data_IF_747659097693
#
_entry.id   IF_747659097693
#
_cell.length_a   1.000
_cell.length_b   1.000
_cell.length_c   1.000
_cell.angle_alpha   90.00
_cell.angle_beta   90.00
_cell.angle_gamma   90.00
#
_symmetry.space_group_name_H-M   'P 1'
#
loop_
_entity.id
_entity.type
_entity.pdbx_description
1 polymer ?
#
# COMPACT_ATOMS: atom_id res chain seq x y z
N UNK A 1 17.98 8.63 -10.85
CA UNK A 1 17.24 7.97 -11.38
C UNK A 1 15.75 8.70 -11.63
N UNK A 2 15.05 8.82 -12.65
CA UNK A 2 13.51 9.63 -12.80
C UNK A 2 12.45 8.94 -11.83
N UNK A 3 12.50 7.45 -11.56
CA UNK A 3 11.37 6.52 -10.56
C UNK A 3 11.95 6.47 -8.89
N UNK A 4 13.33 7.25 -8.75
CA UNK A 4 13.71 6.73 -7.32
C UNK A 4 12.38 7.82 -6.29
N UNK A 5 11.50 8.94 -6.97
CA UNK A 5 11.10 9.92 -6.35
C UNK A 5 9.88 8.85 -5.28
N UNK A 6 9.96 9.76 -4.08
CA UNK A 6 8.56 9.44 -3.17
C UNK A 6 7.74 8.96 -3.94
N UNK A 7 7.21 10.35 -4.53
CA UNK A 7 5.49 10.98 -5.19
C UNK A 7 5.85 9.45 -6.47
N UNK A 8 6.79 9.05 -7.09
CA UNK A 8 6.53 7.95 -8.19
C UNK A 8 6.03 7.07 -7.57
N UNK A 9 6.80 6.52 -6.33
CA UNK A 9 5.83 5.68 -5.70
C UNK A 9 4.66 5.20 -4.79
N UNK A 10 3.74 6.85 -5.64
CA UNK A 10 2.53 6.49 -5.02
C UNK A 10 1.56 6.36 -6.23
N UNK A 11 2.43 6.64 -7.37
CA UNK A 11 1.72 6.45 -8.46
C UNK A 11 0.82 5.25 -8.93
N UNK A 12 -0.24 4.87 -9.53
CA UNK A 12 -1.44 3.37 -9.60
C UNK A 12 -1.93 3.36 -8.37
N UNK A 13 -3.10 2.65 -8.49
CA UNK A 13 -4.24 2.26 -7.54
C UNK A 13 -3.37 0.89 -6.21
N UNK A 14 -3.49 1.79 -4.93
CA UNK A 14 -2.92 0.76 -4.38
C UNK A 14 -4.51 -0.08 -3.75
N UNK A 15 -4.60 -2.05 -3.41
CA UNK A 15 -5.82 -2.15 -3.33
C UNK A 15 -6.12 -3.11 -4.45
N UNK A 16 -5.32 -3.24 -5.82
CA UNK A 16 -5.51 -3.86 -6.76
C UNK A 16 -4.23 -5.02 -6.60
N UNK A 17 -5.17 -6.81 -7.24
CA UNK A 17 -3.85 -7.98 -7.01
C UNK A 17 -2.64 -7.04 -7.74
N UNK A 18 -1.53 -7.33 -7.21
CA UNK A 18 -0.10 -7.04 -7.59
C UNK A 18 0.09 -5.78 -7.66
N UNK A 19 -0.46 -5.18 -6.84
CA UNK A 19 -0.24 -3.56 -6.39
C UNK A 19 0.78 -3.15 -5.68
N UNK A 20 2.07 -2.71 -6.35
CA UNK A 20 3.25 -2.26 -5.54
C UNK A 20 3.18 -1.00 -4.87
N UNK A 21 2.07 0.13 -5.39
CA UNK A 21 2.14 1.14 -5.47
C UNK A 21 1.81 1.53 -3.82
N UNK A 22 2.31 2.61 -3.03
CA UNK A 22 2.33 2.90 -1.89
C UNK A 22 1.15 3.90 -1.50
N UNK A 23 0.67 3.39 -0.61
CA UNK A 23 -0.98 4.07 -0.19
C UNK A 23 -0.34 5.43 0.80
N UNK A 24 -1.02 6.48 0.66
CA UNK A 24 -1.25 7.82 0.95
C UNK A 24 -1.49 7.30 2.41
N UNK A 25 -1.22 7.14 3.64
CA UNK A 25 -1.25 6.98 4.98
C UNK A 25 -0.92 8.33 5.89
N UNK A 26 -2.11 8.18 6.76
CA UNK A 26 -2.04 9.01 7.87
C UNK A 26 -0.74 9.44 8.89
N UNK A 27 -0.03 7.96 9.20
CA UNK A 27 1.10 7.24 10.03
C UNK A 27 1.22 6.20 9.91
N UNK A 28 2.95 6.18 9.99
CA UNK A 28 3.37 4.77 10.16
C UNK A 28 2.62 3.83 11.39
N UNK A 29 2.36 2.48 11.12
CA UNK A 29 1.82 2.27 12.79
C UNK A 29 1.03 0.63 12.02
N UNK A 30 1.00 0.18 13.16
CA UNK A 30 -0.42 -1.25 13.57
C UNK A 30 -1.36 -0.98 13.32
N UNK A 31 -1.64 0.36 13.28
CA UNK A 31 -2.99 0.68 13.40
C UNK A 31 -4.00 1.57 12.04
N UNK A 32 -2.68 1.38 11.33
CA UNK A 32 -2.69 2.20 10.24
C UNK A 32 -2.77 1.63 9.11
N UNK A 33 -3.76 1.06 8.45
CA UNK A 33 -3.64 0.75 6.79
C UNK A 33 -2.86 -0.47 6.88
N UNK A 34 -2.98 -1.81 7.74
CA UNK A 34 -2.00 -2.91 7.82
C UNK A 34 -2.98 -3.86 7.99
N UNK A 35 -4.37 -3.81 8.22
CA UNK A 35 -5.28 -5.13 8.36
C UNK A 35 -6.00 -5.90 7.17
N UNK A 36 -7.10 -5.27 7.29
CA UNK A 36 -8.06 -5.83 5.77
C UNK A 36 -7.59 -5.33 5.05
N UNK A 37 -7.07 -6.54 4.08
CA UNK A 37 -6.70 -6.48 2.30
C UNK A 37 -5.26 -6.62 2.39
N UNK A 38 -4.43 -6.64 3.18
CA UNK A 38 -3.33 -6.24 3.08
C UNK A 38 -2.71 -7.43 3.59
N UNK A 39 -3.22 -8.89 4.35
CA UNK A 39 -2.18 -9.80 5.03
C UNK A 39 -3.58 -11.47 4.82
N UNK A 40 -3.35 -12.04 4.86
CA UNK A 40 -3.70 -12.99 4.56
C UNK A 40 -4.94 -13.46 5.35
N UNK A 41 -4.98 -13.14 6.91
CA UNK A 41 -5.85 -13.41 7.96
C UNK A 41 -6.76 -12.25 8.24
N UNK A 42 -6.79 -11.61 7.77
CA UNK A 42 -8.02 -10.66 7.54
C UNK A 42 -8.73 -10.49 6.58
N UNK A 43 -9.53 -11.06 5.85
CA UNK A 43 -10.43 -11.29 4.98
C UNK A 43 -10.13 -11.89 3.86
N UNK A 44 -8.88 -10.69 3.02
CA UNK A 44 -8.10 -11.11 1.51
C UNK A 44 -7.04 -10.86 1.67
N UNK A 45 -6.37 -11.21 0.36
CA UNK A 45 -5.00 -10.46 0.42
C UNK A 45 -5.39 -9.99 -0.99
N UNK A 46 -4.79 -8.85 -1.38
CA UNK A 46 -4.41 -8.58 -2.88
C UNK A 46 -3.13 -8.50 -2.95
#
# INVERSE_FOLDING_TARGET
PRKAREAVKHFGTPGVPFSHSKPYVRSKGRKFEKARGRRKNHSYHK
#
